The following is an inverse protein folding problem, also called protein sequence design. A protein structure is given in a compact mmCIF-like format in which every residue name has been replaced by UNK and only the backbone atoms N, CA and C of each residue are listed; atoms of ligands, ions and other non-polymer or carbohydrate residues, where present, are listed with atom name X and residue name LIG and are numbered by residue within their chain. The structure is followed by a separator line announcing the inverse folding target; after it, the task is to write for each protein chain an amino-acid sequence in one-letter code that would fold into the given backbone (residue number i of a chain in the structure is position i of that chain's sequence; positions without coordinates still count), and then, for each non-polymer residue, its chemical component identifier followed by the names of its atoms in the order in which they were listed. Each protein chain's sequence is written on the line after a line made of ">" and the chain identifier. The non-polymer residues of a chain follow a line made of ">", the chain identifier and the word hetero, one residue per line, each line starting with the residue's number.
data_IF_270170931205
#
_entry.id   IF_270170931205
#
_cell.length_a   1.000
_cell.length_b   1.000
_cell.length_c   1.000
_cell.angle_alpha   90.00
_cell.angle_beta   90.00
_cell.angle_gamma   90.00
#
_symmetry.space_group_name_H-M   'P 1'
#
loop_
_entity.id
_entity.type
_entity.pdbx_description
1 polymer ?
#
# COMPACT_ATOMS: atom_id res chain seq x y z
N UNK A 1 11.12 23.20 11.90
CA UNK A 1 12.68 22.70 12.55
C UNK A 1 12.69 22.12 13.83
N UNK A 2 13.48 21.66 14.31
CA UNK A 2 13.28 21.56 16.08
C UNK A 2 13.97 22.58 16.61
N UNK A 3 14.57 23.38 16.33
CA UNK A 3 15.13 24.50 16.83
C UNK A 3 13.70 25.75 16.90
N UNK A 4 12.83 25.43 15.80
CA UNK A 4 11.52 26.27 15.75
C UNK A 4 11.10 25.94 16.71
N UNK A 5 10.87 24.98 17.70
CA UNK A 5 9.82 25.08 18.75
C UNK A 5 10.56 24.17 19.74
N UNK A 6 11.65 24.63 20.51
CA UNK A 6 12.49 23.86 21.72
C UNK A 6 12.25 23.03 23.03
N UNK A 7 11.38 23.71 23.22
CA UNK A 7 10.52 23.06 24.51
C UNK A 7 9.89 22.10 24.06
N UNK A 8 8.82 21.29 22.45
CA UNK A 8 8.67 20.45 22.46
C UNK A 8 9.54 19.33 22.17
N UNK A 9 10.94 19.91 21.64
CA UNK A 9 11.90 18.99 21.14
C UNK A 9 12.53 18.40 22.13
N UNK A 10 12.94 19.49 23.34
CA UNK A 10 13.51 18.53 24.48
C UNK A 10 12.52 18.09 25.53
N UNK A 11 11.27 18.07 25.26
CA UNK A 11 10.51 17.26 26.25
C UNK A 11 10.85 16.10 25.61
N UNK A 12 10.52 16.09 24.05
CA UNK A 12 11.14 14.37 23.19
C UNK A 12 12.18 13.46 23.23
N UNK A 13 13.54 14.88 23.17
CA UNK A 13 14.54 13.74 23.88
C UNK A 13 14.92 13.18 25.68
N UNK A 14 14.09 14.41 26.17
CA UNK A 14 13.73 13.93 28.09
C UNK A 14 13.29 11.98 27.87
N UNK A 15 12.62 12.39 26.62
CA UNK A 15 11.55 11.16 26.30
C UNK A 15 12.16 10.40 26.09
N UNK A 16 13.04 10.18 25.28
CA UNK A 16 14.20 9.13 24.28
C UNK A 16 15.20 8.97 25.74
N UNK A 17 15.97 9.65 26.25
CA UNK A 17 16.51 9.30 27.40
C UNK A 17 15.89 8.51 28.33
N UNK A 18 14.59 8.61 29.35
CA UNK A 18 14.22 7.82 30.17
C UNK A 18 13.95 6.63 29.38
N UNK A 19 13.13 6.65 27.94
CA UNK A 19 12.86 5.32 27.29
C UNK A 19 14.46 4.66 27.67
N UNK A 20 15.39 5.09 27.84
CA UNK A 20 17.17 4.58 27.30
C UNK A 20 16.99 4.19 25.91
N UNK A 21 16.68 5.00 24.92
CA UNK A 21 17.67 5.12 23.86
C UNK A 21 18.14 5.53 23.45
N UNK A 22 18.99 7.14 24.42
CA UNK A 22 20.00 7.70 24.47
C UNK A 22 20.46 8.10 25.52
N UNK A 23 21.59 8.16 25.57
CA UNK A 23 22.55 8.98 26.63
C UNK A 23 22.60 10.69 26.57
N UNK A 24 22.67 11.58 27.76
CA UNK A 24 22.80 12.69 27.18
C UNK A 24 24.02 13.46 27.59
N UNK A 25 24.56 14.44 28.01
CA UNK A 25 25.87 14.80 27.91
C UNK A 25 26.04 16.75 27.75
N UNK A 26 26.62 16.99 29.07
CA UNK A 26 26.72 18.26 29.06
C UNK A 26 27.92 18.87 28.62
N UNK A 27 29.21 18.06 28.18
CA UNK A 27 30.39 18.42 27.66
C UNK A 27 30.79 17.34 26.50
N UNK A 28 31.24 17.34 25.39
CA UNK A 28 32.09 16.94 24.38
C UNK A 28 32.94 16.16 24.59
N UNK A 29 34.12 16.11 25.88
CA UNK A 29 34.63 15.60 26.36
C UNK A 29 34.08 14.50 27.34
N UNK A 30 32.81 14.62 27.74
CA UNK A 30 32.42 13.02 28.52
C UNK A 30 31.61 12.83 27.23
N UNK A 31 31.15 13.14 26.56
CA UNK A 31 31.01 12.00 25.33
C UNK A 31 31.72 10.85 24.94
N UNK A 32 33.01 11.78 24.19
CA UNK A 32 34.16 11.22 23.18
C UNK A 32 34.72 10.24 24.26
N UNK A 33 35.06 10.61 25.83
CA UNK A 33 35.58 9.58 26.62
C UNK A 33 33.93 8.41 26.78
N UNK A 34 32.92 8.29 27.03
CA UNK A 34 31.72 7.73 26.57
C UNK A 34 32.13 6.61 25.69
N UNK A 35 32.30 7.03 24.13
CA UNK A 35 32.18 6.73 22.91
C UNK A 35 33.12 5.84 22.67
N UNK A 36 34.40 6.13 23.50
CA UNK A 36 35.69 5.62 23.28
C UNK A 36 36.30 6.14 21.93
N UNK A 37 36.28 7.37 21.51
CA UNK A 37 36.89 8.18 20.50
C UNK A 37 36.98 9.43 20.31
N UNK A 38 37.78 9.42 19.34
CA UNK A 38 38.42 10.78 19.15
C UNK A 38 37.23 11.92 18.62
N UNK A 39 36.46 11.56 17.61
CA UNK A 39 35.39 12.37 16.64
C UNK A 39 34.60 11.76 16.68
N UNK A 40 32.68 12.87 16.78
CA UNK A 40 32.14 12.51 16.30
C UNK A 40 30.89 12.68 15.25
N UNK A 41 30.28 11.88 14.47
CA UNK A 41 29.60 13.30 13.07
C UNK A 41 28.38 13.52 13.92
N UNK A 42 27.43 14.71 14.05
CA UNK A 42 26.63 14.88 14.21
C UNK A 42 25.49 15.27 13.76
N UNK A 43 24.20 14.67 13.78
CA UNK A 43 23.36 14.80 12.49
C UNK A 43 22.21 15.65 13.16
N UNK A 44 21.75 16.93 12.35
CA UNK A 44 20.57 17.63 13.14
C UNK A 44 19.47 16.82 13.39
N UNK A 45 18.60 18.03 14.06
CA UNK A 45 17.55 17.20 14.16
C UNK A 45 16.10 17.62 13.50
N UNK A 46 15.28 17.37 12.92
CA UNK A 46 14.25 17.57 12.62
C UNK A 46 12.85 16.97 13.05
N UNK A 47 11.83 18.44 13.26
CA UNK A 47 10.81 17.91 13.69
C UNK A 47 9.60 17.84 12.67
N UNK A 48 9.36 16.61 12.60
CA UNK A 48 7.87 16.34 11.71
C UNK A 48 6.73 16.37 12.74
N UNK A 49 5.26 17.26 12.29
CA UNK A 49 4.51 16.85 12.30
C UNK A 49 3.66 15.88 12.37
N UNK A 50 3.26 14.65 13.45
CA UNK A 50 2.04 13.55 13.03
C UNK A 50 0.44 14.20 12.30
N UNK A 51 0.49 13.37 11.41
CA UNK A 51 -0.74 13.70 9.87
C UNK A 51 -1.72 14.16 11.30
N UNK A 52 -3.02 14.99 11.48
CA UNK A 52 -3.72 14.70 12.27
C UNK A 52 -3.91 14.74 13.67
N UNK A 53 -2.73 14.94 14.47
CA UNK A 53 -2.72 15.17 15.99
C UNK A 53 -1.58 16.18 16.05
N UNK A 54 -1.79 16.40 17.32
CA UNK A 54 -1.01 17.83 17.68
C UNK A 54 0.46 17.55 17.98
N UNK A 55 1.10 15.74 17.74
CA UNK A 55 2.07 15.57 18.12
C UNK A 55 3.53 15.79 17.28
N UNK A 56 4.55 15.59 17.51
CA UNK A 56 5.72 15.61 16.77
C UNK A 56 6.28 14.03 16.70
N UNK A 57 7.35 14.18 16.29
CA UNK A 57 7.97 12.72 15.45
C UNK A 57 9.78 13.51 15.31
N UNK A 58 10.67 13.41 16.33
CA UNK A 58 12.11 13.66 16.01
C UNK A 58 12.46 12.70 15.22
N UNK A 59 13.13 13.21 14.11
CA UNK A 59 13.62 12.93 12.98
C UNK A 59 15.31 13.38 12.75
N UNK A 60 16.28 12.37 12.53
CA UNK A 60 17.99 12.74 12.54
C UNK A 60 18.07 13.42 10.86
N UNK A 61 18.66 14.31 10.62
CA UNK A 61 18.73 14.87 9.00
C UNK A 61 20.07 14.52 8.68
N UNK A 62 19.80 13.10 8.65
CA UNK A 62 21.80 12.35 7.79
C UNK A 62 21.91 13.12 6.27
N UNK A 63 21.03 14.18 6.21
CA UNK A 63 21.48 14.26 4.10
C UNK A 63 22.43 15.56 4.36
N UNK A 64 22.20 16.48 5.71
CA UNK A 64 23.11 17.10 6.08
C UNK A 64 24.59 17.68 5.93
N UNK A 65 25.09 16.30 6.75
CA UNK A 65 26.41 15.44 6.69
C UNK A 65 27.23 14.66 5.88
N UNK A 66 26.39 14.46 4.88
CA UNK A 66 27.06 13.35 4.23
C UNK A 66 26.71 12.09 4.97
N UNK A 67 26.50 11.44 5.55
CA UNK A 67 26.41 10.15 6.65
C UNK A 67 25.38 9.62 5.58
N UNK A 68 24.31 9.79 4.93
CA UNK A 68 23.70 8.91 4.30
C UNK A 68 24.71 8.46 2.93
N UNK A 69 25.34 9.35 2.71
CA UNK A 69 25.75 9.52 1.03
C UNK A 69 26.88 8.38 1.93
N UNK A 70 27.75 8.26 2.66
CA UNK A 70 29.01 7.10 2.87
C UNK A 70 28.44 6.09 3.35
N UNK A 71 27.35 6.21 4.03
CA UNK A 71 26.58 4.36 3.92
C UNK A 71 26.48 3.83 2.64
N UNK A 72 27.30 2.27 2.59
CA UNK A 72 27.15 1.46 2.08
C UNK A 72 26.09 0.69 2.49
N UNK A 73 25.30 0.37 1.57
CA UNK A 73 24.29 -0.92 1.49
C UNK A 73 24.29 -1.93 0.49
N UNK A 74 24.57 -3.14 1.27
CA UNK A 74 24.38 -4.56 -0.10
C UNK A 74 23.90 -4.83 -0.40
N UNK A 75 22.45 -4.38 0.00
CA UNK A 75 21.04 -5.23 -1.14
C UNK A 75 20.40 -3.67 -1.04
N UNK A 76 18.82 -4.71 -1.41
CA UNK A 76 17.56 -3.72 -1.26
C UNK A 76 16.85 -4.64 -0.32
N UNK A 77 15.81 -3.77 0.27
CA UNK A 77 15.01 -4.07 1.17
C UNK A 77 13.50 -4.69 0.41
N UNK A 78 13.46 -5.78 0.14
CA UNK A 78 11.89 -6.33 -0.22
C UNK A 78 10.95 -6.11 0.29
N UNK A 79 9.64 -4.85 0.37
CA UNK A 79 8.91 -5.06 0.86
C UNK A 79 7.60 -5.71 0.36
N UNK A 80 6.38 -6.39 1.04
CA UNK A 80 5.93 -6.96 0.35
C UNK A 80 4.13 -5.99 -0.42
N UNK A 81 4.05 -6.34 -1.01
CA UNK A 81 2.75 -5.84 -1.91
C UNK A 81 1.42 -6.17 -1.24
N UNK A 82 0.77 -5.52 -1.58
CA UNK A 82 -0.80 -5.70 -1.56
C UNK A 82 -1.17 -6.94 -2.38
N UNK A 83 -0.65 -7.25 -3.37
CA UNK A 83 -0.76 -8.38 -4.30
C UNK A 83 -0.47 -10.04 -3.48
N UNK A 84 0.70 -9.87 -2.60
CA UNK A 84 1.13 -11.19 -1.94
C UNK A 84 0.08 -11.00 -0.48
N UNK A 85 -0.40 -9.94 -0.12
CA UNK A 85 -1.51 -10.44 1.22
C UNK A 85 -2.76 -10.70 0.61
N UNK A 86 -3.04 -10.60 -0.50
CA UNK A 86 -4.12 -10.95 -1.49
C UNK A 86 -4.01 -12.47 -1.62
N UNK A 87 -3.18 -13.26 -2.33
CA UNK A 87 -2.52 -14.29 -2.64
C UNK A 87 -2.72 -15.46 -1.52
N UNK A 88 -1.85 -14.80 -0.35
CA UNK A 88 -2.01 -15.39 0.97
C UNK A 88 -3.49 -15.72 1.59
N UNK A 89 -4.11 -14.60 1.66
CA UNK A 89 -5.69 -14.46 2.00
C UNK A 89 -6.49 -15.24 0.96
N UNK A 90 -6.27 -15.46 -0.42
CA UNK A 90 -7.01 -16.31 -1.47
C UNK A 90 -6.79 -17.50 -1.03
N UNK A 91 -5.36 -18.12 -1.06
CA UNK A 91 -5.05 -19.38 0.22
C UNK A 91 -5.55 -20.18 0.62
N UNK A 92 -5.67 -19.18 1.79
CA UNK A 92 -6.61 -19.43 2.94
C UNK A 92 -7.77 -19.47 2.83
N UNK A 93 -8.56 -18.80 2.10
CA UNK A 93 -10.23 -18.87 1.84
C UNK A 93 -10.54 -19.64 1.33
N UNK A 94 -9.38 -20.52 -0.07
CA UNK A 94 -10.07 -20.78 -0.93
C UNK A 94 -10.29 -22.41 -0.14
N UNK A 95 -9.45 -22.98 0.79
CA UNK A 95 -9.06 -23.91 1.55
C UNK A 95 -10.30 -23.86 3.10
N UNK A 96 -10.39 -22.56 3.66
CA UNK A 96 -11.49 -22.42 4.10
C UNK A 96 -12.96 -22.95 3.76
N UNK A 97 -13.15 -22.98 2.14
CA UNK A 97 -14.21 -22.93 1.20
C UNK A 97 -14.28 -24.73 1.10
N UNK A 98 -13.36 -25.06 1.25
CA UNK A 98 -13.33 -26.92 0.33
C UNK A 98 -13.52 -28.26 2.08
N UNK A 99 -12.99 -26.79 3.26
CA UNK A 99 -12.70 -27.99 3.83
C UNK A 99 -12.93 -27.60 5.46
N UNK A 100 -13.52 -26.34 5.09
CA UNK A 100 -14.71 -25.29 6.72
C UNK A 100 -13.71 -24.77 7.40
N UNK A 101 -14.18 -24.41 8.35
CA UNK A 101 -13.72 -23.45 9.42
C UNK A 101 -13.43 -22.12 9.17
N UNK A 102 -12.52 -21.24 10.34
CA UNK A 102 -13.15 -19.70 10.23
C UNK A 102 -11.51 -19.21 9.85
N UNK A 103 -11.67 -18.36 8.99
CA UNK A 103 -10.58 -17.37 8.54
C UNK A 103 -10.58 -16.12 9.51
N UNK A 104 -9.56 -15.62 9.88
CA UNK A 104 -9.46 -14.41 10.58
C UNK A 104 -8.08 -14.02 10.44
N UNK A 105 -7.74 -12.56 10.48
CA UNK A 105 -6.49 -12.07 10.69
C UNK A 105 -6.40 -10.97 12.18
N UNK A 106 -5.03 -10.52 12.16
CA UNK A 106 -4.67 -9.30 12.90
C UNK A 106 -3.69 -8.92 12.35
N UNK A 107 -3.62 -6.93 13.07
CA UNK A 107 -2.74 -6.00 12.56
C UNK A 107 -2.10 -5.60 14.15
N UNK A 108 -0.98 -5.54 14.05
CA UNK A 108 -0.45 -5.19 15.14
C UNK A 108 0.73 -4.48 15.01
N UNK A 109 1.50 -2.96 15.04
CA UNK A 109 2.06 -2.44 14.96
C UNK A 109 3.26 -2.71 15.70
N UNK A 110 4.57 -2.42 15.20
CA UNK A 110 5.64 -2.98 16.27
C UNK A 110 5.65 -1.04 16.76
N UNK A 111 5.94 -1.05 17.89
CA UNK A 111 6.24 0.56 18.99
C UNK A 111 7.67 0.73 18.58
N UNK A 112 7.80 2.07 18.22
CA UNK A 112 9.48 2.15 18.67
C UNK A 112 10.52 1.25 17.83
N UNK A 113 9.77 0.43 16.15
CA UNK A 113 10.77 -0.47 15.71
C UNK A 113 12.02 -0.65 15.77
N UNK A 114 12.43 0.80 14.83
CA UNK A 114 13.99 1.28 14.72
C UNK A 114 14.49 0.93 16.29
N UNK A 115 13.87 1.81 16.87
CA UNK A 115 14.76 1.76 18.52
C UNK A 115 14.98 0.52 19.43
N UNK A 116 13.97 -0.49 18.88
CA UNK A 116 14.31 -1.74 19.35
C UNK A 116 15.78 -2.69 18.96
N UNK A 117 16.61 -1.78 18.11
CA UNK A 117 17.37 -2.58 17.73
C UNK A 117 19.04 -1.96 18.46
N UNK A 118 19.64 -2.58 19.00
CA UNK A 118 20.88 -1.88 19.29
C UNK A 118 22.29 -1.64 18.46
N UNK A 119 22.64 -0.55 18.64
CA UNK A 119 23.72 -0.23 17.82
C UNK A 119 24.82 -0.75 18.66
N UNK A 120 25.87 -1.40 17.14
CA UNK A 120 27.09 -1.87 17.64
C UNK A 120 27.78 -0.37 18.08
N UNK A 121 28.79 -0.30 18.89
CA UNK A 121 29.38 0.18 19.69
C UNK A 121 30.05 1.32 18.47
N UNK A 122 30.63 0.94 17.68
CA UNK A 122 31.48 1.50 16.69
C UNK A 122 30.40 2.46 15.68
N UNK A 123 29.26 2.47 15.82
CA UNK A 123 28.73 2.95 14.73
C UNK A 123 28.32 4.34 15.58
N UNK A 124 27.84 4.12 17.18
CA UNK A 124 27.05 4.82 18.11
C UNK A 124 28.05 6.43 17.54
N UNK A 125 29.13 6.93 17.56
CA UNK A 125 29.61 7.99 16.96
C UNK A 125 29.38 8.31 15.38
N UNK A 126 28.56 8.15 14.79
CA UNK A 126 27.42 8.47 13.79
C UNK A 126 26.17 8.73 14.34
N UNK A 127 25.87 7.95 15.33
CA UNK A 127 24.34 8.42 16.14
C UNK A 127 24.10 9.46 17.06
N UNK A 128 25.10 10.47 17.07
CA UNK A 128 24.45 12.03 18.17
C UNK A 128 24.36 12.91 17.31
N UNK A 129 23.31 13.45 18.10
CA UNK A 129 22.90 14.76 17.87
C UNK A 129 22.83 15.89 18.76
N UNK A 130 23.24 17.27 18.30
CA UNK A 130 23.30 18.35 19.47
C UNK A 130 22.07 18.79 19.65
N UNK A 131 21.38 19.05 20.61
CA UNK A 131 20.58 20.51 20.93
C UNK A 131 20.29 20.51 22.21
N UNK A 132 20.34 22.61 22.51
CA UNK A 132 20.10 23.27 23.55
C UNK A 132 21.34 23.05 23.91
N UNK A 133 22.33 22.92 23.59
CA UNK A 133 23.78 22.98 24.69
C UNK A 133 23.95 21.24 25.21
N UNK A 134 23.43 20.40 24.66
CA UNK A 134 23.49 18.68 25.31
C UNK A 134 23.91 18.22 24.10
N UNK A 135 24.66 17.04 24.11
CA UNK A 135 24.99 16.15 23.23
C UNK A 135 24.12 14.50 23.05
N UNK A 136 23.66 14.11 22.84
CA UNK A 136 22.85 12.93 22.55
C UNK A 136 23.72 11.84 21.90
N UNK A 137 24.16 11.16 22.79
CA UNK A 137 24.64 9.66 21.96
C UNK A 137 23.34 8.44 21.83
N UNK A 138 23.07 8.62 21.08
CA UNK A 138 22.14 6.98 20.50
C UNK A 138 22.38 5.79 20.86
N UNK A 139 21.49 5.05 21.22
CA UNK A 139 22.59 3.12 21.64
C UNK A 139 21.40 2.41 20.89
N UNK A 140 20.89 2.93 19.56
CA UNK A 140 20.05 2.26 18.93
C UNK A 140 19.73 3.08 17.85
N UNK A 141 19.17 2.40 16.71
CA UNK A 141 18.74 2.98 15.46
C UNK A 141 17.77 4.07 15.60
N UNK A 142 18.55 5.28 14.52
CA UNK A 142 17.95 6.07 14.54
C UNK A 142 16.67 6.88 13.58
N UNK A 143 16.19 6.64 13.44
CA UNK A 143 14.90 7.58 11.95
C UNK A 143 15.47 8.44 11.30
N UNK A 144 15.72 8.40 10.18
CA UNK A 144 16.25 9.16 9.48
C UNK A 144 17.96 8.80 8.45
N UNK A 145 18.15 8.15 9.53
CA UNK A 145 19.62 7.08 8.61
C UNK A 145 19.43 5.90 7.62
N UNK A 146 20.16 5.81 6.78
CA UNK A 146 19.78 5.43 5.67
C UNK A 146 19.74 3.77 5.60
N UNK A 147 20.64 3.06 6.60
CA UNK A 147 20.79 1.87 7.05
C UNK A 147 19.82 1.49 7.86
N UNK A 148 18.93 2.39 8.53
CA UNK A 148 18.63 2.33 10.05
C UNK A 148 17.24 1.03 9.21
N UNK A 149 16.10 1.75 8.27
CA UNK A 149 15.06 0.51 7.56
C UNK A 149 15.82 -0.85 7.28
N UNK A 150 17.01 -0.74 6.68
CA UNK A 150 17.45 -1.81 6.16
C UNK A 150 17.80 -3.19 7.05
N UNK A 151 18.35 -2.89 8.48
CA UNK A 151 18.72 -3.31 9.40
C UNK A 151 17.70 -4.08 10.17
N UNK A 152 16.44 -2.51 10.23
CA UNK A 152 15.58 -3.43 11.16
C UNK A 152 14.58 -4.32 10.17
N UNK A 153 14.70 -4.30 8.32
CA UNK A 153 13.91 -5.25 7.71
C UNK A 153 14.63 -6.70 7.78
N UNK A 154 15.95 -6.96 7.65
CA UNK A 154 16.41 -7.94 8.54
C UNK A 154 15.67 -8.52 9.42
N UNK A 155 15.98 -7.86 10.63
CA UNK A 155 15.80 -8.16 12.24
C UNK A 155 13.89 -8.75 11.80
N UNK A 156 12.96 -7.62 11.43
CA UNK A 156 11.87 -8.15 10.83
C UNK A 156 11.39 -9.34 10.31
N UNK A 157 12.33 -9.51 9.01
CA UNK A 157 12.07 -10.76 8.26
C UNK A 157 12.34 -11.78 8.91
N UNK A 158 13.63 -12.41 9.92
CA UNK A 158 13.71 -12.97 10.61
C UNK A 158 12.82 -13.61 11.77
N UNK A 159 12.43 -12.40 12.06
CA UNK A 159 10.93 -12.72 13.37
C UNK A 159 9.77 -13.26 13.00
N UNK A 160 9.93 -13.13 11.61
CA UNK A 160 8.65 -13.15 10.93
C UNK A 160 8.54 -14.86 10.21
N UNK A 161 9.93 -14.98 10.05
CA UNK A 161 9.99 -16.50 9.89
C UNK A 161 10.08 -17.03 10.94
N UNK A 162 10.40 -16.77 11.64
CA UNK A 162 10.23 -17.59 12.86
C UNK A 162 8.96 -17.89 14.03
N UNK A 163 8.00 -16.70 13.65
CA UNK A 163 6.25 -16.95 14.01
C UNK A 163 6.20 -17.97 13.18
N UNK A 164 6.55 -17.59 11.31
CA UNK A 164 5.78 -18.72 10.60
C UNK A 164 6.09 -19.75 10.84
N UNK A 165 7.40 -20.17 11.35
CA UNK A 165 7.45 -21.50 11.21
C UNK A 165 6.51 -22.13 13.11
N UNK A 166 6.53 -21.65 14.02
CA UNK A 166 5.71 -21.50 15.19
C UNK A 166 4.27 -21.98 14.94
N UNK A 167 3.50 -20.79 13.31
CA UNK A 167 2.36 -20.88 13.48
C UNK A 167 1.79 -22.14 12.31
N UNK A 168 2.92 -22.83 11.63
CA UNK A 168 2.89 -24.06 11.00
C UNK A 168 2.65 -25.29 12.23
N UNK A 169 0.83 -25.08 12.30
CA UNK A 169 0.29 -26.49 12.71
C UNK A 169 0.44 -27.82 11.77
N UNK A 170 0.92 -28.57 11.74
CA UNK A 170 0.81 -29.79 10.95
C UNK A 170 -1.19 -30.08 10.61
N UNK A 171 -1.29 -29.75 9.59
CA UNK A 171 -2.47 -29.42 8.55
C UNK A 171 -3.15 -30.86 9.61
N UNK A 172 -4.37 -29.62 10.61
CA UNK A 172 -5.09 -30.42 11.17
C UNK A 172 -6.09 -31.40 10.56
N UNK A 173 -6.19 -31.53 9.51
CA UNK A 173 -6.81 -32.53 8.17
C UNK A 173 -6.15 -33.14 7.95
N UNK A 174 -6.02 -34.07 6.94
CA UNK A 174 -5.45 -35.25 6.74
C UNK A 174 -5.07 -35.01 5.39
N UNK A 175 -6.24 -34.10 4.85
CA UNK A 175 -6.52 -33.70 3.04
C UNK A 175 -5.85 -32.42 2.70
N UNK A 176 -5.53 -31.41 4.07
CA UNK A 176 -4.95 -30.08 4.08
C UNK A 176 -3.22 -30.42 3.27
N UNK A 177 -3.41 -30.18 2.20
CA UNK A 177 -1.59 -29.86 2.06
C UNK A 177 -1.10 -28.21 1.88
N UNK A 178 -2.21 -27.43 2.42
CA UNK A 178 -1.57 -26.06 2.55
C UNK A 178 -1.43 -25.55 4.14
N UNK A 179 -0.28 -24.76 4.32
CA UNK A 179 -0.63 -23.88 5.55
C UNK A 179 -1.31 -23.42 5.78
N UNK A 180 -1.43 -23.30 7.42
CA UNK A 180 -2.86 -22.92 7.74
C UNK A 180 -2.96 -21.34 8.42
N UNK A 181 -1.48 -21.30 8.29
CA UNK A 181 -1.13 -19.17 8.36
C UNK A 181 -0.62 -18.78 7.73
N UNK A 182 -0.66 -17.55 7.69
CA UNK A 182 0.54 -16.82 6.50
C UNK A 182 0.71 -15.06 7.22
N UNK A 183 1.51 -14.94 7.06
CA UNK A 183 2.08 -13.25 7.38
C UNK A 183 3.35 -12.50 6.51
N UNK A 184 2.57 -11.19 6.62
CA UNK A 184 3.15 -10.35 5.80
C UNK A 184 3.41 -9.23 6.62
N UNK A 185 4.74 -8.67 6.62
CA UNK A 185 5.23 -7.90 7.25
C UNK A 185 6.02 -6.54 6.51
N UNK A 186 4.99 -5.16 6.48
CA UNK A 186 5.52 -4.48 6.24
C UNK A 186 6.05 -3.19 7.17
N UNK A 187 7.06 -3.44 6.64
CA UNK A 187 7.99 -2.33 7.93
C UNK A 187 8.06 -2.47 9.68
N UNK A 188 7.05 -2.07 9.69
CA UNK A 188 6.94 -2.26 11.57
C UNK A 188 5.11 -2.65 11.56
N UNK A 189 4.22 -2.97 9.97
CA UNK A 189 2.89 -3.31 10.61
C UNK A 189 2.65 -4.46 9.95
N UNK A 190 3.01 -5.67 10.91
CA UNK A 190 2.79 -7.14 10.34
C UNK A 190 0.99 -7.46 10.26
N UNK A 191 0.63 -8.19 9.23
CA UNK A 191 -0.75 -8.95 8.66
C UNK A 191 -0.44 -10.09 9.01
N UNK A 192 -1.24 -10.66 10.02
CA UNK A 192 -1.25 -12.44 9.88
C UNK A 192 -2.65 -13.07 9.76
N UNK A 193 -2.92 -13.86 9.09
CA UNK A 193 -3.92 -14.43 9.14
C UNK A 193 -4.14 -15.73 9.00
N UNK A 194 -4.59 -16.37 9.58
CA UNK A 194 -4.95 -17.57 9.69
C UNK A 194 -6.39 -18.55 9.51
N UNK A 195 -6.26 -19.64 9.39
CA UNK A 195 -7.40 -20.48 8.84
C UNK A 195 -7.44 -21.41 9.93
N UNK A 196 -8.32 -22.18 10.77
CA UNK A 196 -8.81 -22.74 11.75
C UNK A 196 -9.82 -23.84 11.87
N UNK A 197 -9.85 -24.94 12.26
CA UNK A 197 -11.37 -25.84 12.48
C UNK A 197 -12.28 -25.01 12.88
N UNK A 198 -12.37 -23.63 13.82
CA UNK A 198 -13.14 -23.07 14.73
C UNK A 198 -12.08 -21.15 14.92
N UNK A 199 -13.29 -20.29 14.96
CA UNK A 199 -12.41 -18.28 15.40
C UNK A 199 -11.43 -18.80 16.62
N UNK A 200 -12.00 -19.82 17.75
CA UNK A 200 -10.99 -20.18 18.62
C UNK A 200 -9.79 -20.56 18.56
N UNK A 201 -9.48 -21.43 17.96
CA UNK A 201 -8.27 -21.95 17.41
C UNK A 201 -7.82 -21.07 16.67
N UNK A 202 -7.96 -20.01 15.52
CA UNK A 202 -7.89 -19.29 14.65
C UNK A 202 -7.29 -17.86 15.51
N UNK A 203 -8.04 -17.66 16.53
CA UNK A 203 -7.16 -16.72 17.40
C UNK A 203 -5.97 -17.06 18.35
N UNK A 204 -6.24 -18.46 18.60
CA UNK A 204 -4.87 -18.63 19.56
C UNK A 204 -3.87 -19.09 18.36
N UNK A 205 -3.68 -19.17 17.31
CA UNK A 205 -2.73 -19.31 15.85
C UNK A 205 -2.15 -18.13 15.65
N UNK A 206 -3.44 -17.04 15.78
CA UNK A 206 -3.11 -15.22 15.59
C UNK A 206 -2.66 -14.80 16.58
N UNK A 207 -2.45 -15.38 18.29
CA UNK A 207 -1.70 -14.49 18.98
C UNK A 207 -0.34 -15.35 19.59
N UNK A 208 0.00 -16.80 18.59
CA UNK A 208 1.42 -16.92 18.56
C UNK A 208 2.41 -16.36 18.35
N UNK A 209 2.41 -15.59 17.59
CA UNK A 209 3.25 -14.47 16.93
C UNK A 209 3.41 -13.40 17.37
N UNK A 210 2.19 -12.86 18.56
CA UNK A 210 2.18 -11.72 19.14
C UNK A 210 3.02 -12.16 20.68
N UNK A 211 3.00 -13.62 21.12
CA UNK A 211 4.05 -13.69 22.43
C UNK A 211 5.00 -14.00 21.88
N UNK A 212 5.41 -14.76 20.80
CA UNK A 212 6.68 -14.95 20.69
C UNK A 212 7.70 -13.55 20.16
N UNK A 213 6.82 -12.42 19.93
CA UNK A 213 7.42 -11.23 19.24
C UNK A 213 7.78 -10.66 21.01
N UNK A 214 6.93 -10.46 21.92
CA UNK A 214 6.82 -10.26 23.66
C UNK A 214 8.04 -10.80 24.24
N UNK A 215 8.14 -12.21 23.96
CA UNK A 215 9.24 -13.02 24.71
C UNK A 215 10.23 -12.33 24.06
N UNK A 216 10.52 -12.18 23.20
CA UNK A 216 11.88 -11.78 22.58
C UNK A 216 12.63 -10.47 22.94
N UNK A 217 11.30 -9.59 23.79
CA UNK A 217 11.41 -8.29 24.05
C UNK A 217 11.40 -7.31 22.77
N UNK A 218 10.10 -7.49 21.70
CA UNK A 218 9.61 -6.51 20.90
C UNK A 218 8.54 -5.89 22.08
N UNK A 219 8.16 -4.72 21.50
CA UNK A 219 7.34 -3.84 21.90
C UNK A 219 6.20 -3.73 21.17
N UNK A 220 4.96 -4.39 20.87
CA UNK A 220 3.76 -4.26 20.24
C UNK A 220 2.74 -3.06 20.79
N UNK A 221 2.32 -2.45 19.53
CA UNK A 221 0.75 -0.92 19.83
C UNK A 221 -0.26 -2.09 20.29
N UNK A 222 -0.66 -2.88 21.16
CA UNK A 222 -1.80 -3.99 21.21
C UNK A 222 -2.88 -2.95 21.56
N UNK A 223 -2.85 -2.16 22.13
CA UNK A 223 -3.77 -1.13 21.94
C UNK A 223 -4.37 -0.66 20.76
N UNK A 224 -3.54 -0.76 19.43
CA UNK A 224 -4.28 -0.09 18.21
C UNK A 224 -4.36 -1.27 17.05
N UNK A 225 -4.47 -2.60 17.92
CA UNK A 225 -4.89 -3.42 16.99
C UNK A 225 -5.90 -3.79 16.02
N UNK A 226 -5.99 -4.31 14.88
CA UNK A 226 -7.08 -4.51 13.92
C UNK A 226 -7.24 -5.97 14.12
N UNK A 227 -8.14 -6.50 14.65
CA UNK A 227 -8.82 -7.84 14.74
C UNK A 227 -10.72 -7.80 15.02
N UNK A 228 -11.20 -8.86 14.11
CA UNK A 228 -10.58 -9.35 12.87
C UNK A 228 -10.95 -8.71 11.47
N UNK A 229 -11.41 -9.15 10.25
CA UNK A 229 -11.40 -8.27 9.49
C UNK A 229 -12.82 -7.55 10.14
N UNK A 230 -13.13 -6.00 9.30
CA UNK A 230 -11.78 -5.70 8.22
C UNK A 230 -10.60 -4.74 8.88
N UNK A 231 -9.38 -5.12 7.68
CA UNK A 231 -7.90 -4.94 8.16
C UNK A 231 -7.58 -4.00 7.45
N UNK A 232 -6.81 -2.55 8.06
CA UNK A 232 -6.51 -1.78 6.92
C UNK A 232 -4.90 -2.29 7.14
N UNK A 233 -4.48 -2.28 6.05
CA UNK A 233 -3.38 -2.93 5.79
C UNK A 233 -2.47 -2.49 4.89
N UNK A 234 -1.40 -1.49 5.23
CA UNK A 234 -0.35 -0.61 3.73
C UNK A 234 -1.12 0.43 3.22
N UNK A 235 -1.98 1.15 3.74
CA UNK A 235 -3.68 1.93 3.35
C UNK A 235 -4.36 1.20 2.92
N UNK A 236 -4.44 0.07 2.40
CA UNK A 236 -6.06 -0.64 2.03
C UNK A 236 -6.46 -1.29 2.83
N UNK A 237 -8.03 -1.52 2.81
CA UNK A 237 -8.61 -2.24 3.79
C UNK A 237 -8.85 -3.67 3.05
N UNK A 238 -8.90 -4.61 3.67
CA UNK A 238 -9.06 -5.86 3.67
C UNK A 238 -10.71 -6.32 4.33
N UNK A 239 -11.34 -7.13 3.36
CA UNK A 239 -12.60 -7.60 3.88
C UNK A 239 -13.19 -8.99 3.17
N UNK A 240 -13.77 -9.58 4.19
CA UNK A 240 -14.39 -11.39 3.70
C UNK A 240 -15.51 -11.15 3.04
N UNK A 241 -16.12 -11.55 2.14
CA UNK A 241 -17.44 -11.14 1.50
C UNK A 241 -17.58 -12.97 1.29
N UNK A 242 -18.50 -13.51 0.93
CA UNK A 242 -19.24 -14.60 0.37
C UNK A 242 -18.35 -14.99 -0.99
N UNK A 243 -18.65 -13.95 -1.25
CA UNK A 243 -18.28 -14.03 -2.67
C UNK A 243 -16.47 -13.75 -2.87
N UNK A 244 -15.88 -13.48 -2.19
CA UNK A 244 -14.06 -13.78 -2.12
C UNK A 244 -13.61 -12.47 -1.34
N UNK A 245 -12.74 -12.10 -1.31
CA UNK A 245 -12.07 -11.13 -0.74
C UNK A 245 -12.29 -9.90 -1.74
N UNK A 246 -12.68 -8.35 -0.49
CA UNK A 246 -12.55 -7.63 -1.33
C UNK A 246 -12.27 -6.45 -0.59
N UNK A 247 -11.08 -6.06 -1.34
CA UNK A 247 -10.09 -4.76 -1.17
C UNK A 247 -10.82 -3.32 -1.35
N UNK A 248 -11.34 -2.47 -0.25
CA UNK A 248 -10.99 -1.15 -0.24
C UNK A 248 -10.11 0.28 -0.31
N UNK A 249 -10.39 1.14 -1.00
CA UNK A 249 -9.32 2.53 -1.00
C UNK A 249 -10.03 2.78 0.06
N UNK A 250 -9.49 3.77 1.38
CA UNK A 250 -9.68 4.42 2.39
C UNK A 250 -10.38 5.74 1.53
N UNK A 251 -11.67 5.99 2.12
CA UNK A 251 -12.03 7.50 1.80
C UNK A 251 -11.23 8.74 1.94
N UNK A 252 -10.22 8.35 3.28
CA UNK A 252 -9.43 9.72 3.44
C UNK A 252 -8.37 9.68 2.12
N UNK A 253 -8.07 8.34 1.09
CA UNK A 253 -7.27 8.54 -0.01
C UNK A 253 -7.64 9.16 -0.98
N UNK A 254 -8.85 8.76 -1.14
CA UNK A 254 -10.50 9.15 -2.39
C UNK A 254 -10.34 10.91 -2.02
N UNK A 255 -10.60 10.99 -1.34
CA UNK A 255 -11.03 12.22 -0.87
C UNK A 255 -9.94 13.29 -0.89
N UNK A 256 -8.52 13.05 -0.84
CA UNK A 256 -7.25 13.81 -1.01
C UNK A 256 -6.89 13.35 -2.43
N UNK A 257 -7.34 12.28 -3.18
CA UNK A 257 -7.33 12.32 -4.61
C UNK A 257 -7.81 12.95 -5.44
N UNK A 258 -9.52 13.78 -5.07
CA UNK A 258 -10.52 14.01 -5.46
C UNK A 258 -9.56 15.74 -5.61
N UNK A 259 -9.50 16.42 -4.48
CA UNK A 259 -8.99 17.36 -4.04
C UNK A 259 -7.72 18.03 -4.74
N UNK A 260 -6.78 16.89 -5.28
CA UNK A 260 -5.81 17.44 -6.02
C UNK A 260 -6.42 17.55 -7.29
N UNK A 261 -7.32 17.03 -8.06
CA UNK A 261 -8.11 17.03 -9.46
C UNK A 261 -8.82 17.99 -9.56
N UNK A 262 -9.55 18.27 -8.68
CA UNK A 262 -10.48 19.48 -8.58
C UNK A 262 -9.69 20.98 -8.71
N UNK A 263 -8.36 20.94 -7.64
CA UNK A 263 -7.25 21.77 -7.48
C UNK A 263 -6.73 22.07 -8.82
N UNK A 264 -6.31 20.71 -9.86
CA UNK A 264 -6.00 20.91 -11.28
C UNK A 264 -6.76 21.37 -12.05
N UNK A 265 -8.26 21.07 -11.78
CA UNK A 265 -9.23 21.61 -13.45
C UNK A 265 -9.07 22.65 -13.31
N UNK A 266 -9.35 23.42 -12.15
CA UNK A 266 -9.77 24.98 -11.94
C UNK A 266 -8.65 25.75 -12.20
N UNK A 267 -7.55 25.16 -12.70
CA UNK A 267 -6.42 26.14 -13.38
C UNK A 267 -5.85 26.30 -14.61
N UNK A 268 -5.90 26.94 -15.30
CA UNK A 268 -5.62 26.65 -16.73
C UNK A 268 -3.94 26.20 -16.82
N UNK A 269 -3.02 26.38 -16.14
CA UNK A 269 -1.87 25.76 -16.47
C UNK A 269 -1.50 25.33 -14.59
N UNK A 270 -1.33 23.81 -14.10
CA UNK A 270 -0.49 23.30 -13.20
C UNK A 270 1.03 23.39 -13.34
N UNK A 271 1.78 23.13 -11.94
CA UNK A 271 2.86 23.09 -12.06
C UNK A 271 3.45 21.51 -12.13
N UNK A 272 4.06 21.00 -13.10
CA UNK A 272 4.79 19.59 -13.00
C UNK A 272 4.81 18.69 -11.87
N UNK A 273 5.56 19.18 -10.60
CA UNK A 273 5.59 18.94 -9.17
C UNK A 273 3.80 18.17 -8.98
N UNK A 274 3.37 19.34 -9.18
CA UNK A 274 1.30 19.17 -9.27
C UNK A 274 1.32 17.96 -9.36
N UNK A 275 1.18 17.83 -10.92
CA UNK A 275 0.56 16.49 -11.88
C UNK A 275 1.39 15.81 -11.38
N UNK A 276 2.71 15.35 -10.78
CA UNK A 276 3.49 14.37 -10.29
C UNK A 276 2.50 13.81 -9.13
N UNK A 277 2.05 14.79 -8.50
CA UNK A 277 0.99 14.19 -6.82
C UNK A 277 0.11 13.38 -7.40
N UNK A 278 -0.85 14.05 -8.52
CA UNK A 278 -1.87 13.41 -9.21
C UNK A 278 -1.32 12.18 -9.54
N UNK A 279 -0.72 11.89 -10.55
CA UNK A 279 -0.19 10.53 -11.22
C UNK A 279 0.18 9.13 -10.10
N UNK A 280 1.33 9.75 -8.88
CA UNK A 280 1.50 9.01 -7.77
C UNK A 280 -0.04 8.75 -6.85
N UNK A 281 -0.60 9.24 -6.43
CA UNK A 281 -1.77 9.36 -6.14
C UNK A 281 -2.85 7.84 -6.39
N UNK A 282 -3.13 8.46 -8.04
CA UNK A 282 -3.99 7.48 -8.77
C UNK A 282 -3.40 6.05 -9.54
N UNK A 283 -1.72 6.11 -9.52
CA UNK A 283 -1.43 4.78 -9.79
C UNK A 283 -1.03 4.17 -8.21
N UNK A 284 -1.28 4.86 -7.19
CA UNK A 284 -1.39 3.55 -6.05
C UNK A 284 -3.29 3.59 -5.65
N UNK A 285 -3.52 4.07 -5.96
CA UNK A 285 -5.37 3.67 -6.22
C UNK A 285 -5.30 2.52 -7.39
N UNK A 286 -4.63 2.59 -8.37
CA UNK A 286 -4.65 1.91 -9.71
C UNK A 286 -4.14 0.63 -9.56
N UNK A 287 -3.61 0.38 -8.12
CA UNK A 287 -3.06 -1.07 -7.71
C UNK A 287 -4.54 -1.88 -7.35
N UNK A 288 -5.32 -1.19 -6.95
CA UNK A 288 -6.43 -2.36 -6.38
C UNK A 288 -7.60 -1.61 -7.12
N UNK A 289 -7.79 -0.79 -8.06
CA UNK A 289 -8.64 -0.42 -9.61
C UNK A 289 -8.07 -0.07 -10.40
N UNK A 290 -8.19 -1.45 -11.46
CA UNK A 290 -6.98 -1.29 -12.28
C UNK A 290 -7.91 -0.07 -13.56
N UNK A 291 -8.61 -0.12 -13.73
CA UNK A 291 -9.55 0.92 -14.89
C UNK A 291 -8.93 1.98 -14.79
N UNK A 292 -8.77 2.48 -13.10
CA UNK A 292 -7.94 3.81 -13.16
C UNK A 292 -7.13 4.14 -13.66
N UNK A 293 -6.09 2.90 -13.74
CA UNK A 293 -5.23 3.05 -15.13
C UNK A 293 -5.08 4.26 -16.00
N UNK A 294 -6.39 3.27 -16.86
CA UNK A 294 -6.34 4.41 -18.38
C UNK A 294 -6.44 5.48 -18.29
N UNK A 295 -7.07 5.82 -17.49
CA UNK A 295 -6.95 7.85 -17.43
C UNK A 295 -5.90 8.41 -16.68
N UNK A 296 -4.89 7.51 -15.91
CA UNK A 296 -3.37 7.96 -15.50
C UNK A 296 -2.25 8.21 -16.70
N UNK A 297 -2.49 7.01 -17.16
CA UNK A 297 -1.67 6.86 -18.60
C UNK A 297 -1.34 8.17 -19.51
N UNK A 298 -2.42 8.97 -20.23
CA UNK A 298 -1.97 10.14 -20.63
C UNK A 298 -1.55 10.88 -19.60
N UNK A 299 -1.70 11.27 -18.45
CA UNK A 299 -1.19 12.22 -17.29
C UNK A 299 0.49 11.64 -17.47
N UNK A 300 1.01 10.71 -17.20
CA UNK A 300 2.44 10.42 -17.24
C UNK A 300 2.94 10.85 -18.84
N UNK A 301 2.43 10.55 -19.55
CA UNK A 301 2.04 11.20 -21.25
C UNK A 301 2.98 12.34 -21.40
N UNK A 302 1.69 13.11 -20.72
CA UNK A 302 2.37 15.04 -20.79
C UNK A 302 3.57 15.37 -19.74
N UNK A 303 3.63 14.51 -18.28
CA UNK A 303 4.62 14.73 -17.27
C UNK A 303 5.70 14.22 -18.13
N UNK A 304 6.16 13.23 -19.63
CA UNK A 304 7.33 12.57 -19.95
C UNK A 304 7.68 13.60 -21.08
N UNK A 305 6.58 14.32 -21.72
CA UNK A 305 6.98 15.18 -22.48
C UNK A 305 7.61 16.49 -21.56
N UNK A 306 6.87 17.10 -20.60
CA UNK A 306 7.25 18.22 -19.83
C UNK A 306 8.71 18.35 -19.47
N UNK A 307 9.05 16.81 -18.92
CA UNK A 307 10.45 16.38 -18.68
C UNK A 307 10.96 16.17 -19.43
N UNK A 308 11.24 15.83 -20.99
CA UNK A 308 12.23 16.12 -21.87
C UNK A 308 11.64 17.53 -22.67
N UNK A 309 11.00 18.11 -22.31
CA UNK A 309 11.50 19.44 -22.43
C UNK A 309 11.62 20.66 -21.48
N UNK A 310 11.63 19.99 -20.51
CA UNK A 310 12.47 20.65 -19.51
C UNK A 310 11.05 22.13 -18.97
N UNK A 311 9.64 21.30 -18.60
CA UNK A 311 8.87 22.58 -18.70
C UNK A 311 8.97 22.72 -17.08
N UNK A 312 8.63 23.38 -16.88
CA UNK A 312 8.07 23.87 -15.13
C UNK A 312 6.52 23.92 -14.65
N UNK A 313 5.65 23.70 -16.26
CA UNK A 313 4.00 23.66 -15.82
C UNK A 313 3.59 23.28 -17.01
N UNK A 314 2.62 22.91 -17.22
CA UNK A 314 1.43 21.67 -17.88
C UNK A 314 0.26 22.76 -18.42
N UNK A 315 -0.22 22.72 -19.65
CA UNK A 315 -1.65 23.12 -19.65
C UNK A 315 -3.05 22.12 -19.26
N UNK A 316 -3.30 22.74 -18.49
CA UNK A 316 -4.91 21.55 -18.43
C UNK A 316 -5.34 20.96 -19.07
N UNK A 317 -5.88 22.23 -20.52
CA UNK A 317 -6.45 21.17 -21.30
C UNK A 317 -5.91 20.17 -22.07
N UNK A 318 -4.42 19.94 -22.24
CA UNK A 318 -3.65 18.45 -22.49
C UNK A 318 -4.25 17.21 -21.90
N UNK A 319 -4.49 17.31 -20.51
CA UNK A 319 -4.57 16.69 -19.61
C UNK A 319 -6.33 16.66 -18.87
N UNK A 320 -7.21 17.91 -19.55
CA UNK A 320 -8.42 17.98 -18.93
C UNK A 320 -9.22 16.85 -18.78
N UNK A 321 -9.17 15.91 -19.63
CA UNK A 321 -10.11 14.61 -20.63
C UNK A 321 -9.93 13.54 -19.26
N UNK A 322 -8.94 13.05 -19.05
CA UNK A 322 -8.29 12.64 -18.16
C UNK A 322 -8.64 12.74 -16.27
N UNK A 323 -8.37 14.42 -16.58
CA UNK A 323 -8.48 14.84 -15.07
C UNK A 323 -10.41 14.62 -14.77
N UNK A 324 -11.22 14.59 -15.77
CA UNK A 324 -12.39 14.90 -15.41
C UNK A 324 -13.30 13.20 -15.22
N UNK A 325 -12.11 12.58 -16.08
CA UNK A 325 -12.70 11.14 -15.68
C UNK A 325 -12.33 10.47 -13.93
N UNK A 326 -11.26 10.99 -13.69
CA UNK A 326 -10.78 10.30 -12.68
C UNK A 326 -11.71 11.41 -11.76
N UNK A 327 -12.39 12.34 -12.12
CA UNK A 327 -13.24 13.01 -11.25
C UNK A 327 -14.31 12.58 -10.77
N UNK A 328 -14.89 12.32 -12.03
CA UNK A 328 -16.61 11.14 -12.18
C UNK A 328 -16.49 10.05 -11.79
N UNK A 329 -15.01 9.56 -11.69
CA UNK A 329 -15.01 8.35 -11.10
C UNK A 329 -14.76 8.25 -9.67
N UNK A 330 -14.79 9.26 -8.57
CA UNK A 330 -14.80 9.54 -7.30
C UNK A 330 -15.81 10.14 -7.10
N UNK A 331 -16.52 11.25 -7.77
CA UNK A 331 -17.79 11.35 -7.45
C UNK A 331 -19.01 10.60 -7.41
N UNK A 332 -19.31 9.26 -8.49
CA UNK A 332 -19.92 8.81 -8.45
C UNK A 332 -19.54 7.46 -7.02
N UNK A 333 -18.49 7.22 -6.73
CA UNK A 333 -18.03 6.48 -5.40
C UNK A 333 -19.16 7.46 -3.83
N UNK A 334 -19.04 8.65 -3.94
CA UNK A 334 -19.31 9.25 -2.75
C UNK A 334 -20.73 9.41 -2.94
N UNK A 335 -21.14 9.67 -3.96
CA UNK A 335 -23.22 10.08 -4.31
C UNK A 335 -23.54 8.95 -4.64
N UNK A 336 -23.05 8.01 -4.80
CA UNK A 336 -23.89 6.38 -4.66
C UNK A 336 -24.03 5.79 -3.29
N UNK A 337 -25.55 6.19 -3.16
CA UNK A 337 -25.80 5.07 -0.94
C UNK A 337 -25.46 3.38 -1.25
N UNK A 338 -24.72 2.99 -2.36
CA UNK A 338 -23.22 2.07 -2.17
C UNK A 338 -22.27 2.10 -2.62
N UNK A 339 -21.57 2.29 -1.78
CA UNK A 339 -19.76 2.36 -1.83
C UNK A 339 -18.69 1.43 -2.48
N UNK A 340 -19.56 0.95 -4.00
CA UNK A 340 -18.94 0.05 -4.29
C UNK A 340 -17.71 -0.25 -5.49
N UNK A 341 -17.78 1.36 -6.00
CA UNK A 341 -16.73 1.52 -7.11
C UNK A 341 -15.37 2.07 -6.97
N UNK A 342 -14.97 2.36 -5.46
CA UNK A 342 -13.39 1.87 -5.34
C UNK A 342 -13.36 0.49 -4.54
N UNK A 343 -14.08 -0.51 -4.57
CA UNK A 343 -13.74 -2.00 -4.37
C UNK A 343 -13.63 -2.59 -5.24
N UNK A 344 -12.31 -3.31 -4.80
CA UNK A 344 -12.39 -5.06 -5.68
C UNK A 344 -12.28 -5.90 -5.27
N UNK A 345 -13.45 -6.93 -5.61
CA UNK A 345 -13.23 -8.14 -5.38
C UNK A 345 -12.97 -9.36 -6.50
N UNK A 346 -12.01 -9.53 -5.31
CA UNK A 346 -11.20 -11.57 -5.72
C UNK A 346 -11.49 -12.41 -5.32
N UNK A 347 -12.44 -12.90 -6.85
CA UNK A 347 -13.09 -13.73 -6.32
C UNK A 347 -12.49 -15.14 -5.95
N UNK A 348 -12.86 -16.52 -4.84
CA UNK A 348 -12.19 -17.74 -4.43
C UNK A 348 -12.26 -18.23 -5.82
N UNK A 349 -11.37 -19.40 -5.82
CA UNK A 349 -11.13 -20.23 -7.75
C UNK A 349 -12.97 -21.25 -7.51
N UNK A 350 -13.93 -20.80 -6.69
CA UNK A 350 -14.50 -21.56 -7.25
C UNK A 350 -15.52 -21.16 -8.21
N UNK A 351 -15.08 -19.78 -8.97
CA UNK A 351 -15.07 -19.72 -10.16
C UNK A 351 -14.40 -20.07 -11.30
N UNK A 352 -13.64 -21.42 -11.40
CA UNK A 352 -12.92 -22.62 -11.96
C UNK A 352 -14.20 -23.25 -12.14
N UNK A 353 -14.72 -23.05 -11.83
CA UNK A 353 -16.50 -24.03 -12.17
C UNK A 353 -16.79 -23.24 -12.96
N UNK A 354 -16.85 -21.81 -13.59
CA UNK A 354 -17.52 -21.34 -14.65
C UNK A 354 -16.96 -22.01 -16.43
N UNK A 355 -17.92 -23.01 -16.30
CA UNK A 355 -17.43 -23.37 -17.48
C UNK A 355 -16.89 -22.28 -18.84
N UNK A 356 -17.86 -21.26 -18.55
CA UNK A 356 -17.42 -20.45 -19.65
C UNK A 356 -16.87 -18.76 -19.10
N UNK A 357 -15.27 -18.59 -19.61
CA UNK A 357 -14.92 -17.40 -19.37
C UNK A 357 -14.74 -16.60 -21.22
N UNK A 358 -15.24 -15.13 -20.84
CA UNK A 358 -14.83 -13.76 -21.51
C UNK A 358 -13.48 -13.49 -21.53
N UNK A 359 -12.49 -13.51 -22.64
CA UNK A 359 -11.75 -12.26 -22.41
C UNK A 359 -11.76 -11.54 -23.41
N UNK A 360 -11.94 -9.78 -22.93
CA UNK A 360 -12.38 -9.13 -23.79
C UNK A 360 -11.01 -8.05 -24.26
N UNK A 361 -10.80 -7.53 -25.09
CA UNK A 361 -9.68 -6.03 -25.15
C UNK A 361 -10.63 -5.38 -26.01
N UNK A 362 -10.39 -4.14 -25.95
CA UNK A 362 -10.78 -3.13 -27.17
C UNK A 362 -9.75 -2.12 -26.76
N UNK A 363 -9.56 -1.19 -28.54
CA UNK A 363 -8.66 -0.48 -28.89
C UNK A 363 -9.61 0.41 -29.08
N UNK A 364 -8.91 2.08 -29.72
CA UNK A 364 -9.49 3.36 -30.13
C UNK A 364 -10.43 2.79 -31.43
N UNK A 365 -9.78 1.90 -31.97
CA UNK A 365 -10.32 1.50 -33.49
C UNK A 365 -11.40 0.12 -33.87
N UNK A 366 -11.27 -0.50 -32.47
CA UNK A 366 -12.30 -1.74 -32.58
C UNK A 366 -12.21 -2.53 -30.99
N UNK A 367 -13.67 -3.46 -31.16
CA UNK A 367 -13.57 -4.06 -29.67
C UNK A 367 -12.95 -5.83 -30.01
N UNK A 368 -12.61 -6.63 -29.68
CA UNK A 368 -12.59 -8.11 -29.85
C UNK A 368 -12.55 -8.90 -28.35
N UNK A 369 -13.37 -10.32 -28.47
CA UNK A 369 -13.07 -10.77 -27.39
C UNK A 369 -13.49 -12.71 -27.83
N UNK A 370 -12.79 -13.41 -26.61
CA UNK A 370 -12.40 -14.74 -26.96
C UNK A 370 -13.31 -15.33 -25.52
N UNK A 371 -14.65 -16.33 -26.41
CA UNK A 371 -15.22 -16.99 -25.15
C UNK A 371 -14.54 -18.26 -25.23
N UNK A 372 -14.11 -18.63 -24.32
CA UNK A 372 -13.14 -19.70 -23.38
C UNK A 372 -14.33 -21.12 -22.88
N UNK A 373 -13.95 -22.51 -23.05
CA UNK A 373 -14.85 -23.66 -22.12
C UNK A 373 -13.63 -24.00 -21.62
N UNK A 374 -13.69 -23.30 -20.08
CA UNK A 374 -12.61 -23.70 -19.61
C UNK A 374 -11.39 -23.47 -19.72
N UNK A 375 -10.03 -23.76 -20.40
CA UNK A 375 -8.97 -23.92 -21.38
C UNK A 375 -9.15 -23.27 -22.88
N UNK A 376 -10.09 -23.87 -22.91
CA UNK A 376 -10.25 -24.13 -24.46
C UNK A 376 -11.00 -22.94 -24.99
N UNK A 377 -10.23 -22.12 -25.83
CA UNK A 377 -11.53 -21.27 -26.68
C UNK A 377 -12.56 -22.01 -27.58
N UNK A 378 -13.69 -21.39 -27.68
CA UNK A 378 -14.72 -21.95 -28.21
C UNK A 378 -15.43 -20.88 -29.36
N UNK A 379 -15.25 -19.98 -29.01
CA UNK A 379 -16.04 -18.43 -29.93
C UNK A 379 -14.99 -17.35 -29.79
N UNK A 380 -14.91 -16.49 -30.56
CA UNK A 380 -15.04 -14.92 -31.00
C UNK A 380 -15.33 -14.08 -31.45
N UNK A 381 -15.60 -12.73 -30.94
CA UNK A 381 -16.11 -11.90 -31.93
C UNK A 381 -15.22 -10.81 -31.97
N UNK A 382 -15.17 -10.06 -33.15
CA UNK A 382 -14.34 -8.41 -32.95
C UNK A 382 -14.72 -7.74 -34.13
N UNK A 383 -15.44 -6.36 -33.51
CA UNK A 383 -16.29 -5.29 -34.06
C UNK A 383 -15.56 -4.18 -34.17
N UNK A 384 -15.82 -3.16 -35.33
CA UNK A 384 -15.00 -1.97 -35.33
C UNK A 384 -15.84 -0.66 -34.87
N UNK A 385 -15.20 -0.18 -34.05
CA UNK A 385 -16.04 1.34 -33.49
C UNK A 385 -16.45 2.08 -34.72
N UNK A 386 -17.30 2.24 -34.54
CA UNK A 386 -17.91 3.47 -35.55
C UNK A 386 -17.75 4.89 -34.75
N UNK A 387 -17.45 5.79 -35.82
CA UNK A 387 -17.59 7.33 -35.41
C UNK A 387 -19.16 7.66 -34.30
N UNK A 388 -20.27 6.50 -34.15
CA UNK A 388 -21.12 6.83 -33.65
C UNK A 388 -20.64 6.55 -32.13
N UNK A 389 -19.92 5.22 -32.04
CA UNK A 389 -19.62 4.71 -30.40
C UNK A 389 -18.45 5.55 -29.58
N UNK A 390 -17.94 6.54 -30.39
CA UNK A 390 -16.94 7.39 -29.75
C UNK A 390 -17.77 8.72 -29.19
N UNK A 391 -19.00 8.96 -29.71
CA UNK A 391 -20.18 10.32 -28.91
C UNK A 391 -20.52 9.49 -27.82
N UNK A 392 -19.76 8.73 -26.95
CA UNK A 392 -20.34 8.76 -25.58
C UNK A 392 -20.22 10.35 -24.98
N UNK A 393 -21.81 10.48 -25.00
CA UNK A 393 -22.06 11.96 -24.40
C UNK A 393 -21.32 12.76 -23.37
N UNK A 394 -20.28 13.42 -23.58
CA UNK A 394 -20.50 14.92 -22.99
C UNK A 394 -21.17 14.96 -21.79
N UNK A 395 -20.93 15.12 -20.67
CA UNK A 395 -22.18 14.94 -19.77
C UNK A 395 -22.58 16.71 -19.90
N UNK A 396 -24.07 16.35 -20.11
CA UNK A 396 -24.83 17.73 -20.05
C UNK A 396 -24.93 18.62 -19.09
N UNK A 397 -25.05 19.42 -19.32
CA UNK A 397 -24.91 20.75 -17.90
C UNK A 397 -26.06 20.32 -17.13
N UNK A 398 -26.75 19.73 -17.16
CA UNK A 398 -28.21 19.43 -16.46
C UNK A 398 -28.05 18.06 -15.54
N UNK A 399 -28.24 18.33 -14.60
CA UNK A 399 -28.03 17.21 -13.18
C UNK A 399 -29.55 16.85 -13.54
N UNK A 400 -30.50 15.68 -13.60
CA UNK A 400 -31.37 15.10 -12.61
C UNK A 400 -31.64 13.19 -12.91
N UNK A 401 -30.49 12.73 -14.19
CA UNK A 401 -30.86 11.61 -13.94
C UNK A 401 -29.57 11.11 -14.51
N UNK A 402 -28.81 10.51 -14.42
CA UNK A 402 -27.41 9.72 -14.42
C UNK A 402 -28.15 8.22 -14.72
N UNK A 403 -27.66 7.58 -16.05
CA UNK A 403 -28.65 6.47 -16.12
C UNK A 403 -27.24 5.41 -15.65
N UNK A 404 -27.64 4.26 -15.28
CA UNK A 404 -27.23 2.90 -15.09
C UNK A 404 -25.69 2.69 -16.27
N UNK A 405 -24.82 3.42 -16.00
CA UNK A 405 -23.71 3.79 -17.77
C UNK A 405 -22.50 4.24 -17.58
N UNK A 406 -22.25 2.86 -16.64
CA UNK A 406 -20.52 2.83 -16.41
C UNK A 406 -20.73 1.04 -16.66
N UNK A 407 -19.82 0.89 -17.50
CA UNK A 407 -20.15 -0.69 -18.17
C UNK A 407 -21.56 -1.41 -18.66
N UNK A 408 -21.81 -0.56 -19.47
CA UNK A 408 -22.70 -1.48 -20.62
C UNK A 408 -21.77 -1.45 -22.03
N UNK A 409 -20.75 -2.00 -21.84
CA UNK A 409 -20.04 -2.45 -23.34
C UNK A 409 -21.14 -3.45 -23.67
N UNK A 410 -21.85 -2.50 -25.01
CA UNK A 410 -22.65 -2.88 -25.53
C UNK A 410 -22.34 -4.19 -26.58
N UNK A 411 -22.04 -4.89 -25.97
CA UNK A 411 -22.01 -6.48 -26.33
C UNK A 411 -23.14 -7.70 -26.67
N UNK A 412 -23.99 -7.09 -26.30
CA UNK A 412 -25.10 -8.26 -26.83
C UNK A 412 -25.79 -7.11 -27.51
N UNK A 413 -25.74 -7.36 -28.75
CA UNK A 413 -27.00 -7.70 -29.90
C UNK A 413 -27.31 -9.11 -29.81
N UNK A 414 -28.63 -9.37 -29.11
CA UNK A 414 -28.79 -10.42 -28.99
C UNK A 414 -29.27 -11.00 -30.62
N UNK A 415 -27.93 -12.21 -30.33
CA UNK A 415 -27.46 -13.19 -31.67
C UNK A 415 -29.22 -14.01 -30.90
N UNK A 416 -30.47 -13.81 -31.41
CA UNK A 416 -31.43 -14.57 -32.01
C UNK A 416 -31.08 -15.35 -33.54
N UNK A 417 -30.43 -16.24 -33.75
CA UNK A 417 -30.53 -17.55 -34.50
C UNK A 417 -28.96 -18.10 -34.03
N UNK A 418 -29.61 -19.66 -33.99
CA UNK A 418 -28.36 -20.35 -33.80
C UNK A 418 -27.61 -21.51 -34.95
N UNK A 419 -28.40 -20.85 -36.16
CA UNK A 419 -27.83 -21.01 -37.60
C UNK A 419 -27.04 -21.42 -38.47
N UNK A 420 -26.53 -19.80 -38.08
CA UNK A 420 -25.70 -18.86 -39.28
C UNK A 420 -23.99 -18.43 -39.02
N UNK A 421 -23.59 -19.81 -38.05
CA UNK A 421 -22.01 -19.69 -38.28
C UNK A 421 -21.58 -20.84 -38.84
N UNK A 422 -21.33 -20.70 -39.92
CA UNK A 422 -20.54 -21.57 -40.80
C UNK A 422 -19.56 -20.98 -41.68
N UNK A 423 -18.07 -21.45 -40.77
CA UNK A 423 -17.14 -21.24 -41.42
C UNK A 423 -16.31 -19.84 -41.70
N UNK A 424 -15.45 -19.91 -41.38
CA UNK A 424 -13.75 -19.57 -41.93
C UNK A 424 -12.75 -19.19 -41.21
N UNK A 425 -11.99 -20.64 -41.27
CA UNK A 425 -10.97 -21.09 -40.83
C UNK A 425 -10.25 -20.77 -42.00
N UNK A 426 -8.96 -20.69 -42.27
CA UNK A 426 -7.86 -20.49 -43.51
C UNK A 426 -7.48 -18.91 -43.11
N UNK A 427 -6.83 -18.69 -43.08
CA UNK A 427 -5.30 -18.97 -43.35
C UNK A 427 -4.16 -18.27 -42.10
#
# INVERSE_FOLDING_TARGET
>A
SAESMPVVTQSLLAKEVDEGFCKDFSSISDLLSFLDCSRVVCTKLGLVPKKGTDQFRLICDASENDLNASIALPEHLVLPRVSDAIDSLLSLREEQLSIGGSLQAISVDFSNAFKLVPLMEREKPFHVVFFDGRWYAYNTLLFGVRSSPLIWGREAALISRLASGLCQAPSDHPESSKSSFSLNVFVDDPFAQARAPSSRYARLVLCLPLVLWIALGFRLAVAKRQYPFPIKWIGVIFDIHPAGIILHVPDEKLRSALALVETSLAKVRIPVKLLRKVCGKFAWIGQIVPYVCAFVSPLWGALGVAERCNWSWIHVNQIRRSLVWLKAFIDVHFDSSSSSFYSRVFPCASWSSSRWSIVVDASPFGVGGILYDGASPTSWFADTLSRSDLVMEQPSSSASELPDTIVKIRAFRTVHNPQSLTSRFIE
#
